data_IF_322408139974
#
_entry.id   IF_322408139974
#
_cell.length_a   1.000
_cell.length_b   1.000
_cell.length_c   1.000
_cell.angle_alpha   90.00
_cell.angle_beta   90.00
_cell.angle_gamma   90.00
#
_symmetry.space_group_name_H-M   'P 1'
#
loop_
_entity.id
_entity.type
_entity.pdbx_description
1 polymer ?
#
# COMPACT_ATOMS: atom_id res chain seq x y z
N UNK A 1 71.72 9.42 25.83
CA UNK A 1 70.25 9.50 25.59
C UNK A 1 69.50 9.20 24.51
N UNK A 2 69.13 8.25 23.85
CA UNK A 2 67.94 7.97 22.66
C UNK A 2 66.49 8.58 23.11
N UNK A 3 65.84 9.23 23.03
CA UNK A 3 64.17 9.36 22.84
C UNK A 3 63.62 8.78 21.55
N UNK A 4 62.94 7.37 22.25
CA UNK A 4 61.95 6.73 21.88
C UNK A 4 60.31 7.16 21.52
N UNK A 5 60.40 7.51 20.46
CA UNK A 5 59.48 7.99 19.54
C UNK A 5 58.26 7.25 19.62
N UNK A 6 57.26 6.95 19.98
CA UNK A 6 55.95 5.79 20.07
C UNK A 6 55.35 7.00 19.47
N UNK A 7 55.03 6.37 18.36
CA UNK A 7 53.82 6.71 17.43
C UNK A 7 52.50 5.70 17.20
N UNK A 8 51.61 6.25 18.10
CA UNK A 8 50.54 5.54 18.55
C UNK A 8 49.15 5.65 17.25
N UNK A 9 49.22 4.50 16.62
CA UNK A 9 48.45 4.37 15.71
C UNK A 9 46.82 4.44 16.37
N UNK A 10 46.02 5.55 16.20
CA UNK A 10 44.23 5.31 15.82
C UNK A 10 43.79 4.14 15.64
N UNK A 11 43.28 3.35 15.64
CA UNK A 11 42.73 2.24 14.48
C UNK A 11 41.33 3.30 14.60
N UNK A 12 40.49 3.95 13.70
CA UNK A 12 38.91 4.16 13.45
C UNK A 12 38.31 2.75 13.19
N UNK A 13 37.76 2.23 14.19
CA UNK A 13 36.58 1.33 13.48
C UNK A 13 35.56 2.00 13.04
N UNK A 14 35.32 1.90 12.06
CA UNK A 14 33.85 2.72 11.12
C UNK A 14 33.04 1.69 11.65
N UNK A 15 32.12 1.70 12.34
CA UNK A 15 30.72 1.08 12.91
C UNK A 15 29.63 0.85 11.56
N UNK A 16 29.50 0.46 10.63
CA UNK A 16 28.72 0.96 9.45
C UNK A 16 27.53 0.53 10.19
N UNK A 17 26.43 1.20 10.72
CA UNK A 17 25.15 0.79 11.00
C UNK A 17 24.54 0.76 9.62
N UNK A 18 24.36 -0.74 9.46
CA UNK A 18 23.38 -1.28 8.49
C UNK A 18 22.25 -0.76 8.94
N UNK A 19 21.47 0.42 8.40
CA UNK A 19 19.99 0.68 8.37
C UNK A 19 19.01 -0.96 8.30
N UNK A 20 18.87 -1.20 9.27
CA UNK A 20 17.76 -1.99 9.41
C UNK A 20 16.76 -1.86 8.57
N UNK A 21 16.83 -2.77 7.55
CA UNK A 21 15.71 -2.83 5.94
C UNK A 21 13.88 -3.27 6.93
N UNK A 22 13.26 -2.44 7.37
CA UNK A 22 11.87 -2.74 7.91
C UNK A 22 10.84 -2.72 7.05
N UNK A 23 11.11 -3.08 5.77
CA UNK A 23 9.88 -3.48 5.06
C UNK A 23 10.29 -4.71 4.01
N UNK A 24 8.41 -5.22 4.11
CA UNK A 24 8.53 -6.18 3.49
C UNK A 24 7.47 -6.49 2.39
N UNK A 25 7.47 -6.93 1.28
CA UNK A 25 6.70 -7.85 -0.02
C UNK A 25 5.95 -9.18 0.28
N UNK A 26 4.84 -9.06 -0.52
CA UNK A 26 4.37 -10.69 -0.39
C UNK A 26 3.55 -10.74 -1.59
N UNK A 27 3.34 -11.41 -2.62
CA UNK A 27 2.68 -11.64 -3.54
C UNK A 27 2.66 -13.44 -3.83
N UNK A 28 1.45 -14.47 -3.59
CA UNK A 28 1.58 -15.83 -4.16
C UNK A 28 -0.04 -15.45 -4.06
N UNK A 29 0.12 -17.39 -4.89
CA UNK A 29 -1.32 -18.39 -4.61
C UNK A 29 -1.69 -18.27 -4.04
N UNK A 30 -3.04 -19.04 -3.33
CA UNK A 30 -3.51 -19.62 -2.10
C UNK A 30 -2.96 -21.33 -2.38
N UNK A 31 -3.36 -21.59 -3.57
CA UNK A 31 -3.03 -23.08 -4.05
C UNK A 31 -1.69 -23.43 -3.60
N UNK A 32 -0.61 -22.81 -3.69
CA UNK A 32 0.70 -23.46 -3.69
C UNK A 32 1.71 -22.20 -2.38
N UNK A 33 0.88 -21.16 -1.94
CA UNK A 33 1.78 -20.38 -1.31
C UNK A 33 3.55 -20.07 -1.79
N UNK A 34 3.23 -20.04 -3.12
CA UNK A 34 4.70 -19.78 -3.52
C UNK A 34 4.89 -18.21 -4.18
N UNK A 35 6.24 -17.41 -3.25
CA UNK A 35 6.00 -16.35 -3.66
C UNK A 35 6.65 -16.40 -4.86
N UNK A 36 6.14 -15.20 -5.87
CA UNK A 36 6.52 -14.54 -6.93
C UNK A 36 6.91 -12.89 -6.93
N UNK A 37 7.55 -12.06 -7.98
CA UNK A 37 7.86 -11.06 -7.59
C UNK A 37 6.92 -10.53 -8.78
N UNK A 38 5.76 -10.83 -9.27
CA UNK A 38 4.89 -10.67 -10.56
C UNK A 38 4.03 -11.43 -10.86
N UNK A 39 3.02 -11.16 -10.90
CA UNK A 39 1.61 -12.39 -11.81
C UNK A 39 0.39 -11.43 -12.80
N UNK A 40 0.01 -12.08 -13.28
CA UNK A 40 -0.79 -11.48 -14.56
C UNK A 40 -1.83 -12.42 -14.97
N UNK A 41 -3.18 -11.83 -14.98
CA UNK A 41 -4.19 -12.67 -15.40
C UNK A 41 -5.02 -11.47 -16.58
N UNK A 42 -5.50 -11.97 -17.66
CA UNK A 42 -6.17 -11.73 -18.75
C UNK A 42 -7.74 -11.57 -18.04
N UNK A 43 -8.26 -12.08 -17.00
CA UNK A 43 -9.20 -11.73 -16.35
C UNK A 43 -9.54 -10.56 -15.95
N UNK A 44 -8.42 -9.78 -15.65
CA UNK A 44 -8.56 -9.01 -14.85
C UNK A 44 -8.86 -9.27 -13.01
N UNK A 45 -9.13 -10.32 -12.90
CA UNK A 45 -9.40 -10.59 -11.13
C UNK A 45 -8.49 -12.37 -11.06
N UNK A 46 -7.60 -11.60 -9.69
CA UNK A 46 -7.81 -12.84 -9.30
C UNK A 46 -7.48 -12.97 -7.70
N UNK A 47 -8.82 -12.08 -7.32
CA UNK A 47 -8.49 -11.64 -6.14
C UNK A 47 -8.97 -12.94 -4.77
N UNK A 48 -9.75 -13.95 -5.27
CA UNK A 48 -9.94 -15.15 -4.62
C UNK A 48 -9.33 -15.65 -4.66
N UNK A 49 -8.20 -15.99 -5.29
CA UNK A 49 -7.11 -16.87 -5.24
C UNK A 49 -6.08 -16.63 -4.95
N UNK A 50 -5.65 -15.27 -4.74
CA UNK A 50 -4.33 -14.39 -4.35
C UNK A 50 -4.42 -14.84 -2.63
N UNK A 51 -3.44 -15.10 -2.07
CA UNK A 51 -3.08 -14.85 -0.56
C UNK A 51 -3.36 -13.87 0.13
N UNK A 52 -3.35 -12.41 -0.37
CA UNK A 52 -3.48 -11.42 0.36
C UNK A 52 -4.83 -10.85 -0.56
N UNK A 53 -5.36 -11.02 -1.20
CA UNK A 53 -6.58 -10.70 -2.67
C UNK A 53 -5.99 -10.19 -3.65
N UNK A 54 -4.15 -10.03 -3.38
CA UNK A 54 -3.18 -9.11 -4.26
C UNK A 54 -2.00 -9.11 -4.00
N UNK A 55 -1.39 -8.44 -4.27
CA UNK A 55 0.32 -7.86 -4.08
C UNK A 55 0.09 -7.03 -2.65
N UNK A 56 0.83 -7.31 -1.44
CA UNK A 56 0.88 -6.86 -0.28
C UNK A 56 2.50 -6.63 0.02
N UNK A 57 2.51 -5.36 0.56
CA UNK A 57 3.57 -4.44 0.90
C UNK A 57 3.63 -3.97 2.43
N UNK A 58 4.46 -4.22 3.35
CA UNK A 58 4.70 -3.70 4.58
C UNK A 58 5.52 -2.42 4.70
N UNK A 59 5.72 -1.80 5.86
CA UNK A 59 6.74 -1.50 7.16
C UNK A 59 6.88 -1.56 8.25
N UNK A 60 7.63 -1.44 9.46
CA UNK A 60 6.63 -1.79 10.94
C UNK A 60 5.99 -1.21 11.14
N UNK A 61 4.93 0.19 10.65
CA UNK A 61 3.89 0.65 11.36
C UNK A 61 2.79 -0.03 10.70
N UNK A 62 2.41 -0.63 9.09
CA UNK A 62 1.41 -0.89 8.42
C UNK A 62 1.55 -1.81 7.47
N UNK A 63 0.73 -2.43 6.83
CA UNK A 63 0.39 -3.50 5.38
C UNK A 63 -0.46 -2.98 5.22
N UNK A 64 -0.33 -2.45 3.13
CA UNK A 64 -1.10 -2.02 2.59
C UNK A 64 -1.12 -3.16 1.26
N UNK A 65 -2.09 -3.58 1.06
CA UNK A 65 -2.48 -4.73 -0.42
C UNK A 65 -3.29 -3.70 -1.60
N UNK A 66 -3.16 -4.00 -2.76
CA UNK A 66 -3.88 -3.21 -3.76
C UNK A 66 -4.64 -4.78 -4.51
N UNK A 67 -5.94 -4.80 -3.87
CA UNK A 67 -7.09 -5.93 -4.61
C UNK A 67 -7.02 -5.95 -5.97
N UNK A 68 -6.29 -7.04 -6.59
CA UNK A 68 -6.62 -8.05 -8.07
C UNK A 68 -7.73 -8.09 -8.62
N UNK A 69 -8.82 -6.79 -8.25
CA UNK A 69 -10.14 -7.30 -8.85
C UNK A 69 -10.41 -5.61 -9.54
N UNK A 70 -11.64 -5.54 -10.26
CA UNK A 70 -12.10 -4.53 -10.50
C UNK A 70 -12.05 -3.14 -9.52
N UNK A 71 -12.03 -3.15 -8.31
CA UNK A 71 -12.34 -2.28 -7.22
C UNK A 71 -10.63 -1.47 -7.09
N UNK A 72 -9.36 -2.37 -7.80
CA UNK A 72 -8.39 -1.47 -7.75
C UNK A 72 -7.83 -0.82 -5.91
N UNK A 73 -8.83 -0.81 -4.79
CA UNK A 73 -8.72 -0.54 -3.97
C UNK A 73 -7.10 -0.37 -2.47
N UNK A 74 -6.74 0.37 -2.18
CA UNK A 74 -5.58 0.00 -1.56
C UNK A 74 -6.65 -0.21 -0.17
N UNK A 75 -6.17 -1.27 0.73
CA UNK A 75 -6.69 -1.60 1.87
C UNK A 75 -5.23 -1.52 2.96
N UNK A 76 -6.12 -1.19 3.88
CA UNK A 76 -5.13 -1.51 5.01
C UNK A 76 -4.97 -2.19 6.30
N UNK A 77 -3.71 -3.02 6.38
CA UNK A 77 -3.93 -4.18 7.71
C UNK A 77 -2.88 -2.88 8.85
N UNK A 78 -3.43 -2.85 9.63
CA UNK A 78 -2.91 -1.84 11.14
C UNK A 78 -2.49 -3.06 12.30
N UNK A 79 -1.42 -2.32 12.80
CA UNK A 79 -0.42 -3.14 13.50
C UNK A 79 -0.49 -2.36 15.02
N UNK A 80 -0.87 -3.13 15.98
CA UNK A 80 -0.79 -3.18 16.63
C UNK A 80 0.45 -2.71 18.00
N UNK A 81 1.74 -2.67 17.46
CA UNK A 81 2.92 -2.48 17.55
C UNK A 81 4.10 -2.81 16.31
N UNK A 82 5.15 -1.73 16.20
CA UNK A 82 6.44 -1.61 15.51
C UNK A 82 6.57 -2.97 14.99
N UNK A 83 6.47 -3.88 13.97
CA UNK A 83 6.87 -4.71 13.68
C UNK A 83 6.53 -5.55 12.40
N UNK A 84 7.21 -6.45 11.36
CA UNK A 84 6.99 -6.94 10.17
C UNK A 84 6.10 -8.57 10.29
N UNK A 85 4.88 -8.23 9.80
CA UNK A 85 4.04 -9.35 9.93
C UNK A 85 3.54 -10.39 8.58
N UNK A 86 4.02 -9.28 7.46
CA UNK A 86 3.31 -10.21 6.34
C UNK A 86 3.72 -11.36 6.46
N UNK A 87 4.93 -12.02 6.85
CA UNK A 87 5.58 -13.42 6.88
C UNK A 87 5.22 -14.02 7.34
N UNK A 88 4.72 -13.69 8.51
CA UNK A 88 4.19 -14.51 10.21
C UNK A 88 3.06 -14.47 9.95
N UNK A 89 2.06 -13.81 9.47
CA UNK A 89 0.59 -14.08 9.79
C UNK A 89 0.02 -14.03 8.02
N UNK A 90 0.79 -13.68 7.38
CA UNK A 90 0.33 -13.24 5.88
C UNK A 90 -1.46 -12.72 6.12
N UNK A 91 -1.30 -11.52 6.33
CA UNK A 91 -2.50 -10.75 6.90
C UNK A 91 -3.52 -10.92 7.73
N UNK A 92 -3.22 -12.68 8.14
CA UNK A 92 -4.61 -13.26 9.14
C UNK A 92 -4.57 -13.77 10.13
N UNK A 93 -4.22 -13.28 11.01
CA UNK A 93 -3.66 -13.76 12.86
C UNK A 93 -5.23 -14.08 13.08
N UNK A 94 -5.20 -14.90 13.86
CA UNK A 94 -6.50 -15.56 14.72
C UNK A 94 -6.89 -14.93 15.80
N UNK A 95 -7.63 -14.45 16.52
CA UNK A 95 -8.36 -13.72 17.44
C UNK A 95 -7.50 -13.64 18.71
N UNK A 96 -7.05 -14.98 18.97
CA UNK A 96 -6.16 -15.39 20.12
C UNK A 96 -4.64 -14.27 19.76
N UNK A 97 -3.90 -14.21 18.93
CA UNK A 97 -2.82 -13.91 18.04
C UNK A 97 -3.25 -12.40 17.98
N UNK A 98 -4.12 -11.90 17.53
CA UNK A 98 -4.81 -9.90 17.72
C UNK A 98 -4.75 -9.56 19.37
N UNK A 99 -5.05 -10.43 20.36
CA UNK A 99 -4.80 -10.28 21.68
C UNK A 99 -3.48 -10.81 22.26
N UNK A 100 -2.41 -11.38 21.45
CA UNK A 100 -1.31 -11.00 22.15
C UNK A 100 -0.24 -9.87 21.19
N UNK A 101 -1.46 -8.83 20.19
CA UNK A 101 -0.37 -7.90 19.64
C UNK A 101 -0.06 -7.97 18.08
N UNK A 102 -0.86 -8.92 17.71
CA UNK A 102 -0.71 -9.42 16.47
C UNK A 102 -1.91 -8.17 15.78
N UNK A 103 -1.07 -7.39 14.32
CA UNK A 103 -2.36 -6.78 13.55
C UNK A 103 -4.18 -7.14 13.32
N UNK A 104 -4.33 -6.09 12.78
CA UNK A 104 -6.01 -7.04 12.56
C UNK A 104 -6.43 -6.01 11.17
N UNK A 105 -7.30 -6.61 10.06
CA UNK A 105 -7.57 -5.98 9.20
C UNK A 105 -9.11 -4.76 9.76
N UNK A 106 -8.46 -3.66 10.14
CA UNK A 106 -9.28 -3.13 11.01
C UNK A 106 -10.16 -1.70 9.99
N UNK A 107 -9.28 -1.40 9.27
CA UNK A 107 -9.83 -0.41 7.60
C UNK A 107 -10.74 -1.18 6.81
N UNK A 108 -11.62 -1.23 6.65
CA UNK A 108 -12.72 -1.17 5.40
C UNK A 108 -13.04 -0.55 4.55
N UNK A 109 -12.03 -1.09 3.34
CA UNK A 109 -11.88 -0.24 2.00
C UNK A 109 -13.44 -0.24 1.45
N UNK A 110 -13.68 -1.63 1.07
CA UNK A 110 -15.40 -1.91 0.58
C UNK A 110 -15.32 -1.75 -0.63
N UNK A 111 -15.78 -1.17 -1.34
CA UNK A 111 -16.02 -0.69 -2.86
C UNK A 111 -15.72 1.14 -3.31
N UNK A 112 -15.17 1.26 -2.11
CA UNK A 112 -14.44 2.57 -2.33
C UNK A 112 -12.97 2.20 -3.35
N UNK A 113 -11.84 3.65 -3.41
CA UNK A 113 -10.55 3.57 -3.75
C UNK A 113 -9.54 2.93 -2.66
N UNK A 114 -10.16 3.10 -1.81
CA UNK A 114 -9.58 2.77 -0.28
C UNK A 114 -8.58 3.80 0.02
N UNK A 115 -7.68 3.52 0.83
CA UNK A 115 -6.88 4.63 1.53
C UNK A 115 -6.13 4.81 0.43
N UNK A 116 -5.92 6.51 -0.44
CA UNK A 116 -5.08 6.79 -1.49
C UNK A 116 -4.96 6.08 -2.67
N UNK A 117 -5.61 5.51 -2.64
CA UNK A 117 -6.47 4.43 -4.16
C UNK A 117 -6.63 5.10 -5.14
N UNK A 118 -6.27 5.05 -6.19
CA UNK A 118 -6.87 5.88 -7.68
C UNK A 118 -8.31 5.11 -8.41
N UNK A 119 -8.77 6.08 -9.10
CA UNK A 119 -9.53 5.92 -10.60
C UNK A 119 -9.16 6.57 -11.65
N UNK A 120 -10.08 6.48 -12.32
CA UNK A 120 -10.09 7.79 -13.41
C UNK A 120 -11.37 8.67 -13.51
N UNK A 121 -11.42 9.94 -13.76
CA UNK A 121 -12.38 10.92 -13.82
C UNK A 121 -12.80 11.25 -15.16
N UNK A 122 -14.06 11.02 -15.98
CA UNK A 122 -14.20 11.29 -17.28
C UNK A 122 -15.01 13.18 -17.55
N UNK A 123 -14.83 14.00 -16.28
CA UNK A 123 -15.16 15.03 -15.85
C UNK A 123 -16.74 15.29 -15.79
N UNK A 124 -17.13 13.99 -15.37
CA UNK A 124 -18.62 13.71 -15.12
C UNK A 124 -19.08 12.80 -13.91
N UNK A 125 -17.78 12.00 -13.98
CA UNK A 125 -18.26 10.59 -13.22
C UNK A 125 -16.80 9.69 -12.60
N UNK A 126 -16.55 9.04 -11.88
CA UNK A 126 -15.63 8.28 -11.10
C UNK A 126 -15.67 6.97 -12.86
N UNK A 127 -14.91 6.55 -13.10
CA UNK A 127 -15.13 5.98 -13.97
C UNK A 127 -13.57 4.65 -13.49
N UNK A 128 -13.91 3.35 -13.13
CA UNK A 128 -13.26 2.10 -12.67
C UNK A 128 -12.78 1.80 -13.50
N UNK A 129 -11.25 1.34 -12.69
CA UNK A 129 -10.52 0.48 -13.97
C UNK A 129 -10.63 -0.36 -14.54
N UNK A 130 -11.22 -0.45 -15.08
CA UNK A 130 -12.25 -2.20 -15.61
C UNK A 130 -12.91 -1.38 -16.93
N UNK A 131 -13.54 -2.30 -17.74
CA UNK A 131 -12.66 -3.65 -18.04
C UNK A 131 -11.43 -3.54 -18.44
N UNK A 132 -10.28 -4.66 -18.27
CA UNK A 132 -9.22 -4.09 -18.63
C UNK A 132 -8.68 -6.06 -19.52
N UNK A 133 -7.92 -5.48 -20.96
CA UNK A 133 -7.33 -6.79 -21.53
C UNK A 133 -6.59 -7.49 -20.11
N UNK A 134 -5.34 -7.04 -19.84
CA UNK A 134 -4.99 -7.79 -18.87
C UNK A 134 -4.79 -6.92 -17.28
N UNK A 135 -4.24 -7.83 -16.18
CA UNK A 135 -4.01 -7.07 -15.02
C UNK A 135 -2.55 -7.74 -14.77
N UNK A 136 -1.77 -6.89 -14.01
CA UNK A 136 -0.32 -7.52 -13.94
C UNK A 136 0.11 -6.67 -12.69
N UNK A 137 0.44 -7.47 -11.33
CA UNK A 137 0.55 -7.36 -10.20
C UNK A 137 1.91 -7.54 -9.79
N UNK A 138 3.26 -6.51 -9.08
CA UNK A 138 4.53 -7.25 -9.04
C UNK A 138 4.78 -6.23 -7.83
N UNK A 139 5.72 -7.16 -7.50
CA UNK A 139 6.32 -6.67 -5.60
C UNK A 139 7.63 -6.33 -6.27
N UNK A 140 8.88 -5.79 -4.96
CA UNK A 140 10.03 -5.13 -5.05
C UNK A 140 10.21 -4.75 -3.78
N UNK A 141 10.95 -5.47 -3.40
CA UNK A 141 12.19 -4.75 -1.98
C UNK A 141 13.45 -4.12 -2.77
N UNK A 142 13.47 -3.60 -1.81
CA UNK A 142 14.67 -2.62 -1.53
C UNK A 142 15.58 -2.05 -0.36
N UNK A 143 16.90 -1.87 -0.27
CA UNK A 143 17.50 -1.61 0.77
C UNK A 143 16.48 -1.01 1.88
N UNK A 144 15.91 0.11 1.79
CA UNK A 144 15.62 1.13 3.05
C UNK A 144 13.96 1.01 2.27
N UNK A 145 13.34 0.45 1.17
CA UNK A 145 12.15 0.48 0.53
C UNK A 145 11.31 -0.82 0.03
N UNK A 146 10.13 -0.79 0.29
CA UNK A 146 9.33 -1.97 -0.47
C UNK A 146 7.97 -1.06 -1.32
N UNK A 147 7.90 -1.57 -2.46
CA UNK A 147 6.91 -1.59 -3.52
C UNK A 147 5.81 -2.50 -3.95
N UNK A 148 4.98 -1.98 -4.16
CA UNK A 148 3.71 -3.09 -5.24
C UNK A 148 3.04 -2.36 -6.15
N UNK A 149 3.06 -2.66 -7.18
CA UNK A 149 2.46 -2.29 -8.07
C UNK A 149 0.87 -3.25 -9.02
N UNK A 150 0.16 -2.69 -9.52
CA UNK A 150 -0.97 -3.20 -10.19
C UNK A 150 -1.12 -2.33 -11.59
N UNK A 151 -0.81 -2.84 -12.49
CA UNK A 151 -1.12 -2.43 -13.92
C UNK A 151 -2.45 -2.81 -14.69
N UNK A 152 -3.37 -1.89 -14.89
CA UNK A 152 -4.26 -2.48 -15.38
C UNK A 152 -4.66 -1.72 -16.90
N UNK A 153 -4.15 -2.40 -17.87
CA UNK A 153 -4.32 -2.51 -19.43
C UNK A 153 -6.06 -2.75 -20.08
N UNK A 154 -5.89 -1.60 -21.46
CA UNK A 154 -6.83 -1.30 -21.98
C UNK A 154 -7.90 -0.38 -21.34
N UNK A 155 -7.84 -0.28 -20.30
CA UNK A 155 -9.37 0.77 -19.76
C UNK A 155 -9.64 1.69 -20.54
N UNK A 156 -11.20 1.61 -20.64
CA UNK A 156 -11.89 2.16 -21.81
C UNK A 156 -11.84 3.55 -20.76
N UNK A 157 -12.02 4.41 -21.58
CA UNK A 157 -11.41 6.41 -20.64
C UNK A 157 -11.83 7.51 -21.98
N UNK A 158 -12.36 7.84 -22.04
CA UNK A 158 -13.24 9.09 -23.04
C UNK A 158 -13.08 8.72 -24.41
N UNK A 159 -13.75 7.69 -25.26
CA UNK A 159 -13.19 7.54 -26.32
C UNK A 159 -12.29 6.53 -26.79
N UNK A 160 -11.36 6.51 -26.10
CA UNK A 160 -9.78 5.52 -26.56
C UNK A 160 -9.81 4.93 -24.86
N UNK A 161 -8.73 4.14 -25.12
CA UNK A 161 -8.07 3.49 -23.78
C UNK A 161 -6.53 3.55 -23.41
N UNK A 162 -6.67 3.67 -22.07
CA UNK A 162 -5.31 3.87 -20.87
C UNK A 162 -4.64 2.80 -20.18
N UNK A 163 -3.80 2.66 -20.34
CA UNK A 163 -3.03 1.78 -19.45
C UNK A 163 -2.72 2.48 -18.01
N UNK A 164 -3.16 1.58 -16.96
CA UNK A 164 -3.30 2.43 -15.70
C UNK A 164 -1.96 1.52 -14.97
N UNK A 165 -0.91 2.22 -14.29
CA UNK A 165 -0.03 1.99 -13.13
C UNK A 165 -0.26 2.38 -11.84
N UNK A 166 -0.51 1.84 -10.92
CA UNK A 166 -0.44 2.42 -9.57
C UNK A 166 0.13 1.55 -8.64
N UNK A 167 1.34 2.38 -8.00
CA UNK A 167 2.28 2.16 -6.86
C UNK A 167 2.35 2.56 -6.01
N UNK A 168 2.24 1.48 -5.01
CA UNK A 168 2.47 1.98 -3.58
C UNK A 168 4.05 1.55 -2.93
N UNK A 169 4.85 2.85 -2.77
CA UNK A 169 5.81 2.59 -1.70
C UNK A 169 5.72 2.68 -0.36
N UNK A 170 6.39 1.84 0.63
CA UNK A 170 6.90 2.11 1.69
C UNK A 170 8.20 2.09 2.18
N UNK A 171 8.28 2.93 3.09
CA UNK A 171 9.60 3.28 3.97
C UNK A 171 10.17 2.93 5.36
N UNK A 172 11.07 2.41 5.20
CA UNK A 172 11.51 1.78 6.70
C UNK A 172 11.56 3.20 7.47
N UNK A 173 11.13 2.87 8.98
CA UNK A 173 10.86 3.73 9.78
C UNK A 173 9.35 5.21 9.39
N UNK A 174 8.80 5.55 8.74
CA UNK A 174 8.07 6.37 8.12
C UNK A 174 6.64 5.57 8.04
N UNK A 175 6.02 6.28 8.80
CA UNK A 175 4.11 5.66 9.03
C UNK A 175 3.34 6.49 8.10
N UNK A 176 3.91 6.13 6.84
CA UNK A 176 3.04 6.47 5.61
C UNK A 176 3.40 5.76 4.83
N UNK A 177 2.62 6.02 3.71
CA UNK A 177 3.37 5.01 2.27
C UNK A 177 2.46 6.19 1.03
N UNK A 178 3.63 6.38 -0.12
CA UNK A 178 3.43 6.88 -1.55
C UNK A 178 2.88 6.10 -2.26
N UNK A 179 1.76 6.78 -2.88
CA UNK A 179 0.96 6.33 -3.82
C UNK A 179 1.13 7.12 -5.23
N UNK A 180 1.23 6.45 -5.77
CA UNK A 180 1.93 7.20 -7.42
C UNK A 180 0.67 6.32 -8.64
N UNK A 181 0.13 7.18 -9.19
CA UNK A 181 -0.48 6.59 -10.72
C UNK A 181 -0.14 7.51 -11.77
N UNK A 182 0.23 6.43 -12.81
CA UNK A 182 0.87 6.68 -14.31
C UNK A 182 -0.34 5.90 -15.34
N UNK A 183 -0.59 7.01 -16.03
CA UNK A 183 -0.88 6.32 -17.16
C UNK A 183 -0.10 6.84 -18.74
N UNK A 184 -0.20 5.52 -19.22
CA UNK A 184 -0.27 5.46 -20.59
C UNK A 184 -1.47 6.02 -21.62
N UNK A 185 -1.42 7.05 -21.98
CA UNK A 185 -1.94 7.43 -22.85
C UNK A 185 -1.76 8.48 -24.02
N UNK A 186 -2.53 8.72 -24.68
CA UNK A 186 -2.24 9.63 -26.26
C UNK A 186 -2.42 11.22 -25.82
N UNK A 187 -3.76 10.91 -24.99
CA UNK A 187 -4.58 12.12 -24.17
C UNK A 187 -4.18 12.77 -23.15
N UNK A 188 -4.60 13.69 -22.78
CA UNK A 188 -4.20 14.19 -21.26
C UNK A 188 -5.54 12.97 -20.08
N UNK A 189 -5.05 12.42 -19.22
CA UNK A 189 -6.02 11.59 -18.14
C UNK A 189 -6.15 12.48 -16.55
N UNK A 190 -7.05 12.34 -16.32
CA UNK A 190 -7.68 13.04 -14.80
C UNK A 190 -7.76 11.77 -13.82
N UNK A 191 -7.47 11.68 -12.88
CA UNK A 191 -7.15 11.19 -11.90
C UNK A 191 -7.83 11.71 -10.58
N UNK A 192 -8.64 10.62 -9.73
CA UNK A 192 -9.66 10.96 -8.67
C UNK A 192 -8.80 9.90 -7.48
N UNK A 193 -8.60 10.22 -6.58
CA UNK A 193 -8.81 9.64 -5.03
C UNK A 193 -9.54 10.04 -4.28
N UNK A 194 -8.87 9.32 -2.71
CA UNK A 194 -9.86 9.32 -1.44
C UNK A 194 -9.03 8.73 -0.57
N UNK A 195 -9.86 9.13 0.93
CA UNK A 195 -10.11 8.14 2.12
C UNK A 195 -11.42 7.41 2.25
N UNK A 196 -11.52 6.55 2.87
CA UNK A 196 -12.74 5.79 3.28
C UNK A 196 -13.64 6.84 4.55
N UNK A 197 -14.62 6.44 3.87
CA UNK A 197 -15.29 7.42 5.06
C UNK A 197 -16.70 6.63 5.43
N UNK A 198 -16.89 6.57 6.59
CA UNK A 198 -17.93 5.76 7.31
C UNK A 198 -19.22 6.68 8.31
N UNK A 199 -20.19 6.78 8.01
CA UNK A 199 -20.97 7.29 8.85
C UNK A 199 -21.01 7.50 10.38
N UNK A 200 -20.49 8.54 10.72
CA UNK A 200 -20.33 9.09 12.26
C UNK A 200 -19.03 9.50 12.39
N UNK A 201 -17.74 8.96 11.33
CA UNK A 201 -16.27 9.40 11.57
C UNK A 201 -16.53 11.09 11.75
N UNK A 202 -15.41 11.25 12.39
CA UNK A 202 -15.08 12.88 12.21
C UNK A 202 -14.54 12.83 10.37
N UNK A 203 -14.55 14.03 10.00
CA UNK A 203 -13.68 14.47 8.92
C UNK A 203 -12.86 15.80 9.16
N UNK A 204 -11.47 15.66 8.99
CA UNK A 204 -11.00 16.57 8.47
C UNK A 204 -10.49 17.56 7.26
N UNK A 205 -10.61 18.39 6.81
CA UNK A 205 -10.07 19.03 5.72
C UNK A 205 -9.56 20.18 5.36
N UNK A 206 -8.17 20.03 5.24
CA UNK A 206 -7.14 21.17 5.23
C UNK A 206 -5.70 21.18 4.72
N UNK A 207 -5.56 22.34 3.43
CA UNK A 207 -4.04 22.40 2.80
C UNK A 207 -3.60 21.52 2.42
N UNK A 208 -4.14 20.59 1.55
CA UNK A 208 -3.39 19.38 1.28
C UNK A 208 -3.10 18.30 1.90
N UNK A 209 -4.54 18.14 2.88
CA UNK A 209 -4.91 17.17 3.61
C UNK A 209 -6.14 16.45 3.92
N UNK A 210 -6.47 15.41 3.61
CA UNK A 210 -7.77 14.61 4.08
C UNK A 210 -8.12 13.37 4.99
N UNK A 211 -8.21 13.64 5.99
CA UNK A 211 -8.37 13.00 7.04
C UNK A 211 -10.03 12.37 7.49
N UNK A 212 -10.11 10.89 7.96
CA UNK A 212 -11.23 10.32 8.30
C UNK A 212 -10.97 9.87 9.81
N UNK A 213 -11.72 10.35 10.81
CA UNK A 213 -11.93 9.71 12.28
C UNK A 213 -12.49 8.27 12.86
N UNK A 214 -12.51 7.85 13.21
CA UNK A 214 -13.28 6.93 14.09
C UNK A 214 -13.55 5.40 13.95
N UNK A 215 -14.25 5.16 14.10
CA UNK A 215 -14.73 3.22 14.28
C UNK A 215 -15.15 3.10 12.18
N UNK A 216 -14.56 1.95 12.27
CA UNK A 216 -14.81 0.83 10.70
C UNK A 216 -15.71 -0.20 11.15
N UNK A 217 -16.87 -0.21 10.23
CA UNK A 217 -17.57 -0.97 10.38
C UNK A 217 -17.12 -2.69 9.96
N UNK A 218 -15.70 -3.07 10.64
CA UNK A 218 -14.93 -4.02 10.04
C UNK A 218 -15.75 -5.54 11.01
N UNK A 219 -15.71 -6.74 10.14
CA UNK A 219 -16.31 -8.01 10.76
C UNK A 219 -14.81 -9.04 11.38
N UNK A 220 -13.67 -8.48 11.14
CA UNK A 220 -12.72 -9.48 11.20
C UNK A 220 -11.66 -9.93 12.58
N UNK A 221 -11.28 -8.42 13.41
CA UNK A 221 -10.82 -8.07 14.55
C UNK A 221 -11.63 -8.03 15.58
N UNK A 222 -10.88 -8.74 16.71
CA UNK A 222 -11.56 -9.21 17.50
C UNK A 222 -11.87 -8.33 18.75
N UNK A 223 -11.78 -6.66 18.68
CA UNK A 223 -11.85 -5.70 19.20
C UNK A 223 -12.09 -4.49 18.32
N UNK A 224 -13.49 -3.74 18.95
CA UNK A 224 -13.54 -2.53 18.57
C UNK A 224 -12.36 -1.20 18.70
N UNK A 225 -11.82 -0.89 17.31
CA UNK A 225 -10.93 0.24 17.88
C UNK A 225 -11.44 1.81 16.87
N UNK A 226 -10.87 2.46 16.89
CA UNK A 226 -10.96 3.72 16.40
C UNK A 226 -9.56 4.03 15.57
N UNK A 227 -9.92 4.39 14.73
CA UNK A 227 -8.69 4.38 13.90
C UNK A 227 -8.76 6.00 12.87
N UNK A 228 -7.40 6.17 12.43
CA UNK A 228 -7.14 7.25 11.75
C UNK A 228 -7.14 7.12 10.26
N UNK A 229 -7.32 7.64 9.08
CA UNK A 229 -6.69 7.34 7.99
C UNK A 229 -6.68 9.00 7.18
N UNK A 230 -5.32 9.30 6.21
CA UNK A 230 -5.48 10.28 5.93
C UNK A 230 -4.51 10.23 4.76
N UNK A 231 -5.06 11.29 3.21
CA UNK A 231 -4.21 11.14 2.03
C UNK A 231 -3.47 12.47 2.44
N UNK A 232 -2.06 12.86 1.99
CA UNK A 232 -2.03 14.05 1.41
C UNK A 232 -1.54 14.20 0.61
N UNK A 233 -1.88 15.50 -0.33
CA UNK A 233 -1.89 15.63 -1.59
C UNK A 233 -1.24 16.99 -2.22
N UNK A 234 -0.51 17.32 -3.14
CA UNK A 234 0.20 18.53 -3.92
C UNK A 234 -1.15 19.39 -4.29
N UNK A 235 -2.03 20.35 -3.41
CA UNK A 235 -2.70 21.06 -4.27
C UNK A 235 -2.72 21.60 -5.26
N UNK A 236 -1.63 21.89 -6.09
CA UNK A 236 -1.24 22.42 -7.13
C UNK A 236 -1.57 21.24 -8.29
N UNK A 237 -1.36 19.68 -7.76
CA UNK A 237 -1.86 18.51 -8.83
C UNK A 237 -3.54 18.65 -8.80
N UNK A 238 -4.23 19.26 -7.81
CA UNK A 238 -6.07 19.41 -8.13
C UNK A 238 -6.30 19.92 -8.44
N UNK A 239 -7.24 19.66 -9.38
CA UNK A 239 -8.50 20.29 -10.47
C UNK A 239 -9.48 20.87 -9.19
N UNK A 240 -9.44 22.07 -9.36
CA UNK A 240 -10.73 22.25 -8.64
C UNK A 240 -12.20 22.27 -9.08
#
# INVERSE_FOLDING_TARGET
MKRLTIVVFTVFIVFQTLAQNKTDVSLFMRSDSIQKSEISATSGDLYSTMGHHGPAVENEWMALRIYFSERVAIDVYSKAKPQLELKEKEWYPTAEEQKAGWGADYYKAGETVGLGGVRLWDGEKVVKLNPVSNRTARVVKEPSSSYMEMLSEDVPYMGGKVDVLVRVTVYSGERNAKVEAFALADEPVQFVTGVNYHKGQEIYKKDGLIAAWGVHPEDVAAEIVELGAAIKYNPDNFVK
#
